data_IF_495555140374
#
_entry.id   IF_495555140374
#
_cell.length_a   1.000
_cell.length_b   1.000
_cell.length_c   1.000
_cell.angle_alpha   90.00
_cell.angle_beta   90.00
_cell.angle_gamma   90.00
#
_symmetry.space_group_name_H-M   'P 1'
#
loop_
_entity.id
_entity.type
_entity.pdbx_description
1 polymer ?
#
# COMPACT_ATOMS: atom_id res chain seq x y z
N UNK A 1 -38.69 14.87 0.58
CA UNK A 1 -37.13 14.44 -0.08
C UNK A 1 -36.19 13.89 0.69
N UNK A 2 -35.51 12.93 0.47
CA UNK A 2 -34.39 12.41 1.42
C UNK A 2 -33.49 12.75 0.94
N UNK A 3 -32.27 13.43 1.29
CA UNK A 3 -30.98 13.44 1.10
C UNK A 3 -29.76 12.58 2.00
N UNK A 4 -28.98 12.02 0.93
CA UNK A 4 -28.17 11.38 1.65
C UNK A 4 -26.93 11.94 1.58
N UNK A 5 -25.96 11.63 2.66
CA UNK A 5 -24.73 12.75 2.92
C UNK A 5 -23.75 11.45 2.91
N UNK A 6 -22.62 11.61 2.31
CA UNK A 6 -21.25 10.85 2.75
C UNK A 6 -20.50 11.64 2.44
N UNK A 7 -19.12 11.26 3.48
CA UNK A 7 -17.78 11.96 3.47
C UNK A 7 -16.61 11.00 3.17
N UNK A 8 -15.69 11.67 2.37
CA UNK A 8 -14.20 11.01 2.36
C UNK A 8 -13.28 11.87 1.55
N UNK A 9 -11.95 11.56 1.74
CA UNK A 9 -11.07 11.85 0.92
C UNK A 9 -10.84 11.53 -0.64
N UNK A 10 -11.31 9.96 -1.09
CA UNK A 10 -11.66 9.14 -1.57
C UNK A 10 -10.18 9.44 -2.94
N UNK A 11 -8.88 9.52 -2.15
CA UNK A 11 -8.04 9.42 -2.91
C UNK A 11 -6.29 8.61 -2.49
N UNK A 12 -6.58 7.30 -3.49
CA UNK A 12 -7.48 7.37 -5.37
C UNK A 12 -9.05 7.12 -4.94
N UNK A 13 -9.72 7.14 -6.12
CA UNK A 13 -11.05 6.87 -5.91
C UNK A 13 -10.67 5.75 -6.62
N UNK A 14 -11.44 4.48 -6.04
CA UNK A 14 -11.55 3.16 -6.53
C UNK A 14 -12.68 2.12 -6.60
N UNK A 15 -13.60 1.12 -6.74
CA UNK A 15 -14.46 0.28 -6.98
C UNK A 15 -15.20 0.36 -5.70
N UNK A 16 -14.58 -0.02 -4.24
CA UNK A 16 -15.29 0.46 -3.32
C UNK A 16 -15.99 1.76 -2.43
N UNK A 17 -15.29 2.83 -3.42
CA UNK A 17 -15.90 3.69 -3.33
C UNK A 17 -17.13 4.22 -4.01
N UNK A 18 -17.03 3.70 -5.65
CA UNK A 18 -18.28 3.69 -6.29
C UNK A 18 -19.05 2.64 -5.50
N UNK A 19 -18.88 1.55 -4.94
CA UNK A 19 -19.77 0.56 -4.57
C UNK A 19 -20.76 1.76 -3.54
N UNK A 20 -20.27 1.80 -2.16
CA UNK A 20 -20.12 2.48 -1.46
C UNK A 20 -21.24 3.93 -2.17
N UNK A 21 -20.98 4.70 -3.13
CA UNK A 21 -22.21 5.57 -3.67
C UNK A 21 -22.93 5.14 -4.34
N UNK A 22 -22.59 4.16 -5.19
CA UNK A 22 -23.89 3.56 -5.36
C UNK A 22 -24.89 2.67 -4.61
N UNK A 23 -24.24 1.90 -3.30
CA UNK A 23 -25.58 1.76 -1.91
C UNK A 23 -26.27 3.24 -1.17
N UNK A 24 -25.10 4.29 -1.01
CA UNK A 24 -25.56 5.40 -0.56
C UNK A 24 -26.60 6.07 -1.01
N UNK A 25 -26.82 6.28 -2.08
CA UNK A 25 -27.76 6.33 -3.41
C UNK A 25 -29.39 5.73 -2.78
N UNK A 26 -29.24 4.36 -2.99
CA UNK A 26 -30.67 4.07 -2.71
C UNK A 26 -31.03 4.28 -1.50
N UNK A 27 -30.14 4.98 -0.69
CA UNK A 27 -31.30 5.23 0.59
C UNK A 27 -32.12 6.72 0.19
N UNK A 28 -32.23 7.34 -0.70
CA UNK A 28 -32.69 8.70 -0.99
C UNK A 28 -33.17 9.11 -2.11
N UNK A 29 -33.30 10.09 -2.36
CA UNK A 29 -33.87 10.64 -3.90
C UNK A 29 -32.19 11.73 -4.20
N UNK A 30 -31.58 12.10 -3.39
CA UNK A 30 -30.26 12.97 -3.47
C UNK A 30 -28.77 12.27 -2.62
N UNK A 31 -27.72 12.38 -3.44
CA UNK A 31 -26.69 11.84 -2.62
C UNK A 31 -25.80 13.12 -3.00
N UNK A 32 -25.57 13.75 -1.81
CA UNK A 32 -24.18 14.94 -1.74
C UNK A 32 -23.22 14.48 -0.93
N UNK A 33 -22.17 14.61 -1.49
CA UNK A 33 -20.65 13.87 -0.99
C UNK A 33 -19.86 15.17 -0.34
N UNK A 34 -19.33 15.66 0.78
CA UNK A 34 -18.63 15.96 1.87
C UNK A 34 -17.17 15.70 1.20
N UNK A 35 -16.62 15.96 0.15
CA UNK A 35 -15.50 16.24 -0.29
C UNK A 35 -14.31 16.44 0.74
N UNK A 36 -13.09 16.03 1.44
CA UNK A 36 -12.45 16.39 2.54
C UNK A 36 -11.01 17.06 2.10
N UNK A 37 -10.48 18.12 2.41
CA UNK A 37 -10.11 19.00 1.92
C UNK A 37 -8.18 18.17 1.53
N UNK A 38 -7.16 18.77 0.99
CA UNK A 38 -5.76 17.84 0.87
C UNK A 38 -5.39 17.89 2.05
N UNK A 39 -5.02 19.30 2.85
CA UNK A 39 -4.89 19.42 4.57
C UNK A 39 -5.06 17.88 5.32
N UNK A 40 -6.70 17.54 4.95
CA UNK A 40 -6.49 16.66 5.77
C UNK A 40 -6.49 14.90 5.01
N UNK A 41 -5.76 14.98 4.24
CA UNK A 41 -5.43 13.74 3.48
C UNK A 41 -3.85 14.11 3.74
N UNK A 42 -3.66 15.22 4.00
CA UNK A 42 -1.61 15.25 4.50
C UNK A 42 -1.76 14.57 6.06
N UNK A 43 -2.47 15.25 6.81
CA UNK A 43 -2.68 14.42 8.24
C UNK A 43 -3.03 13.19 8.76
N UNK A 44 -3.72 12.51 7.55
CA UNK A 44 -4.53 11.15 7.69
C UNK A 44 -3.14 10.32 7.32
N UNK A 45 -2.57 10.69 5.71
CA UNK A 45 -1.68 10.05 4.83
C UNK A 45 -0.52 10.08 5.03
N UNK A 46 -0.27 11.30 5.47
CA UNK A 46 0.81 12.10 5.30
C UNK A 46 0.83 13.52 3.75
N UNK A 47 0.55 12.73 2.84
CA UNK A 47 -0.15 13.89 1.38
C UNK A 47 -0.91 13.45 0.85
N UNK A 48 -1.67 14.13 0.00
CA UNK A 48 -2.50 13.88 -0.97
C UNK A 48 -1.68 12.84 -2.52
N UNK A 49 -2.44 11.72 -3.00
CA UNK A 49 -2.75 11.15 -4.23
C UNK A 49 -2.37 12.29 -5.61
N UNK A 50 -3.95 12.61 -5.25
CA UNK A 50 -4.59 13.22 -5.90
C UNK A 50 -4.93 14.89 -5.46
N UNK A 51 -4.19 15.99 -6.12
CA UNK A 51 -5.17 17.36 -6.05
C UNK A 51 -6.70 17.58 -5.46
N UNK A 52 -7.09 18.60 -5.00
CA UNK A 52 -8.24 18.49 -4.43
C UNK A 52 -9.55 18.38 -5.79
N UNK A 53 -8.71 19.72 -6.71
CA UNK A 53 -9.78 19.91 -7.99
C UNK A 53 -9.65 18.64 -8.86
N UNK A 54 -8.71 17.45 -8.70
CA UNK A 54 -8.93 16.56 -9.78
C UNK A 54 -9.90 15.64 -8.68
N UNK A 55 -9.98 15.58 -7.70
CA UNK A 55 -10.45 14.65 -7.32
C UNK A 55 -12.33 15.06 -7.19
N UNK A 56 -12.43 16.45 -7.39
CA UNK A 56 -13.56 17.32 -7.17
C UNK A 56 -14.41 16.81 -8.86
N UNK A 57 -13.32 16.80 -9.33
CA UNK A 57 -14.00 16.88 -11.04
C UNK A 57 -13.90 15.42 -11.83
N UNK A 58 -13.48 14.43 -10.92
CA UNK A 58 -13.69 13.04 -10.84
C UNK A 58 -15.41 12.98 -10.08
N UNK A 59 -15.35 13.26 -8.82
CA UNK A 59 -16.71 13.02 -8.14
C UNK A 59 -17.87 14.05 -8.81
N UNK A 60 -17.95 14.72 -9.28
CA UNK A 60 -18.87 15.66 -9.78
C UNK A 60 -19.49 14.83 -11.10
N UNK A 61 -18.72 14.10 -11.56
CA UNK A 61 -18.68 13.75 -12.95
C UNK A 61 -19.46 11.75 -12.82
N UNK A 62 -19.99 11.63 -11.37
CA UNK A 62 -20.35 10.30 -11.15
C UNK A 62 -21.36 10.23 -11.16
N UNK A 63 -22.29 9.52 -11.96
CA UNK A 63 -23.93 9.23 -12.51
C UNK A 63 -24.97 9.33 -11.25
N UNK A 64 -23.97 8.52 -9.83
CA UNK A 64 -24.89 8.52 -8.37
C UNK A 64 -25.31 9.73 -7.49
N UNK A 65 -23.49 11.01 -7.91
CA UNK A 65 -23.74 12.31 -7.28
C UNK A 65 -23.98 13.31 -7.96
N UNK A 66 -25.33 13.58 -6.91
CA UNK A 66 -26.02 14.81 -7.58
C UNK A 66 -25.47 16.19 -7.04
N UNK A 67 -24.46 16.36 -6.21
CA UNK A 67 -23.67 17.38 -5.18
C UNK A 67 -22.72 16.94 -4.96
N UNK A 68 -21.47 18.15 -5.28
CA UNK A 68 -20.33 18.00 -3.94
C UNK A 68 -19.75 19.33 -3.30
N UNK A 69 -20.22 18.92 -1.90
CA UNK A 69 -19.35 20.30 -1.00
C UNK A 69 -17.88 19.82 -0.62
N UNK A 70 -17.69 21.16 -0.46
CA UNK A 70 -15.97 21.39 0.13
C UNK A 70 -16.78 21.78 1.71
N UNK A 71 -15.85 21.42 2.74
CA UNK A 71 -16.42 22.29 4.08
C UNK A 71 -14.85 21.93 4.64
N UNK A 72 -15.11 22.74 5.99
CA UNK A 72 -13.93 22.75 6.97
C UNK A 72 -13.92 21.88 7.47
N UNK A 73 -12.73 21.02 7.75
CA UNK A 73 -12.38 19.54 8.45
C UNK A 73 -10.86 19.79 8.79
N UNK A 74 -10.74 21.10 9.59
CA UNK A 74 -9.83 21.13 10.04
C UNK A 74 -9.35 20.59 11.76
N UNK A 75 -10.74 19.80 12.04
CA UNK A 75 -11.44 19.24 13.46
C UNK A 75 -11.19 17.71 12.73
N UNK A 76 -11.08 17.69 12.13
CA UNK A 76 -11.00 15.72 11.89
C UNK A 76 -12.28 15.43 11.68
N UNK A 77 -13.35 16.01 11.74
CA UNK A 77 -14.94 15.67 11.74
C UNK A 77 -15.83 16.38 9.98
N UNK A 78 -16.39 15.91 10.08
CA UNK A 78 -17.60 16.06 9.43
C UNK A 78 -18.87 16.81 9.43
N UNK A 79 -18.82 17.48 10.51
CA UNK A 79 -19.86 18.18 11.76
C UNK A 79 -20.22 19.47 10.84
N UNK A 80 -18.86 20.04 10.39
CA UNK A 80 -19.40 21.16 9.54
C UNK A 80 -19.69 21.11 8.46
N UNK A 81 -19.50 20.21 7.40
CA UNK A 81 -20.58 19.69 5.96
C UNK A 81 -21.91 19.57 6.72
N UNK A 82 -22.19 18.75 7.44
CA UNK A 82 -23.67 18.45 7.81
C UNK A 82 -24.11 19.82 8.06
N UNK A 83 -23.82 20.43 9.05
CA UNK A 83 -23.82 21.81 8.75
C UNK A 83 -24.31 22.86 8.07
N UNK A 84 -23.46 22.82 6.68
CA UNK A 84 -23.64 23.47 5.27
C UNK A 84 -25.03 22.70 4.69
N UNK A 85 -25.45 21.74 4.72
CA UNK A 85 -26.19 21.17 4.23
C UNK A 85 -28.12 21.13 4.70
N UNK A 86 -27.80 21.21 6.41
CA UNK A 86 -28.94 21.90 6.90
C UNK A 86 -29.18 22.73 6.29
N UNK A 87 -28.44 24.23 6.36
CA UNK A 87 -28.41 25.26 5.84
C UNK A 87 -28.75 25.74 4.36
N UNK A 88 -28.60 24.76 3.57
CA UNK A 88 -28.98 24.42 2.09
C UNK A 88 -30.35 23.98 1.86
N UNK A 89 -30.65 22.85 2.71
CA UNK A 89 -31.80 21.78 2.77
C UNK A 89 -32.53 21.75 4.25
N UNK A 90 -33.10 22.44 4.90
CA UNK A 90 -33.53 22.62 6.27
C UNK A 90 -34.42 21.24 6.43
N UNK A 91 -34.33 20.79 7.42
CA UNK A 91 -34.84 19.76 8.16
C UNK A 91 -36.46 19.96 7.98
N UNK A 92 -36.80 20.59 7.98
CA UNK A 92 -38.41 21.51 8.34
C UNK A 92 -38.77 21.08 6.90
N UNK A 93 -37.95 20.31 5.40
CA UNK A 93 -38.90 19.82 3.97
C UNK A 93 -37.89 18.98 3.62
N UNK A 94 -36.73 18.71 4.55
CA UNK A 94 -35.88 17.61 4.18
C UNK A 94 -35.53 16.38 4.86
N UNK A 95 -35.39 15.40 4.91
CA UNK A 95 -35.03 14.06 5.53
C UNK A 95 -33.62 13.76 5.23
N UNK A 96 -32.91 14.49 6.42
CA UNK A 96 -30.68 14.03 5.85
C UNK A 96 -30.98 12.60 6.46
N UNK A 97 -30.32 12.26 5.69
CA UNK A 97 -29.59 10.86 5.92
C UNK A 97 -27.88 10.72 5.89
N UNK A 98 -27.11 10.23 7.17
CA UNK A 98 -25.62 10.11 6.92
C UNK A 98 -25.15 8.97 6.90
N UNK A 99 -24.93 8.35 5.61
CA UNK A 99 -24.77 7.10 5.01
C UNK A 99 -22.63 7.02 5.75
N UNK A 100 -22.70 6.25 6.76
CA UNK A 100 -21.40 5.68 6.81
C UNK A 100 -20.84 4.10 6.28
N UNK A 101 -19.68 4.05 5.45
CA UNK A 101 -19.51 3.01 5.17
C UNK A 101 -17.99 2.54 5.93
N UNK A 102 -17.46 1.18 5.72
CA UNK A 102 -16.30 0.70 6.41
C UNK A 102 -16.39 -0.02 7.61
N UNK A 103 -15.52 0.51 8.59
CA UNK A 103 -15.34 0.77 9.87
C UNK A 103 -16.12 1.34 11.33
N UNK A 104 -17.18 2.30 10.70
CA UNK A 104 -17.79 3.26 10.99
C UNK A 104 -18.73 2.55 12.15
N UNK A 105 -18.95 3.28 13.28
CA UNK A 105 -20.14 2.92 14.19
C UNK A 105 -20.44 4.13 14.86
N UNK A 106 -21.85 3.49 15.67
CA UNK A 106 -22.07 5.24 16.27
C UNK A 106 -21.09 5.47 17.34
N UNK A 107 -20.63 4.56 17.92
CA UNK A 107 -19.62 4.66 19.42
C UNK A 107 -18.14 5.44 18.23
N UNK A 108 -17.79 5.44 17.21
CA UNK A 108 -16.65 5.39 16.87
C UNK A 108 -16.74 7.22 15.79
N UNK A 109 -17.99 7.62 15.79
CA UNK A 109 -18.09 8.81 14.80
C UNK A 109 -18.47 10.20 15.83
N UNK A 110 -18.15 11.47 15.23
CA UNK A 110 -18.55 12.34 16.70
C UNK A 110 -19.49 13.39 16.05
N UNK A 111 -19.84 12.83 14.20
CA UNK A 111 -21.18 13.52 13.88
C UNK A 111 -22.90 13.02 14.61
N UNK A 112 -22.64 12.18 15.78
CA UNK A 112 -23.14 11.79 16.19
C UNK A 112 -24.38 12.60 17.48
N UNK A 113 -23.73 14.00 17.03
CA UNK A 113 -24.08 15.00 17.92
C UNK A 113 -25.13 15.85 17.58
N UNK A 114 -25.52 15.17 16.44
CA UNK A 114 -26.62 15.29 15.28
C UNK A 114 -27.74 14.53 15.82
N UNK A 115 -29.32 14.58 16.62
CA UNK A 115 -29.83 14.10 16.90
C UNK A 115 -31.29 13.98 15.90
N UNK A 116 -31.34 15.21 14.80
CA UNK A 116 -32.08 15.73 13.45
C UNK A 116 -31.56 14.91 12.35
N UNK A 117 -30.83 14.14 12.24
CA UNK A 117 -29.65 13.30 11.21
C UNK A 117 -30.16 11.88 11.40
N UNK A 118 -30.86 10.95 9.91
CA UNK A 118 -30.76 9.79 10.39
C UNK A 118 -29.79 8.77 9.99
N UNK A 119 -29.06 8.14 10.79
CA UNK A 119 -26.94 8.14 10.37
C UNK A 119 -27.55 6.26 9.83
N UNK A 120 -26.97 5.84 9.07
CA UNK A 120 -27.04 4.53 8.41
C UNK A 120 -25.35 4.12 8.42
N UNK A 121 -25.14 3.04 8.66
CA UNK A 121 -23.91 2.05 8.68
C UNK A 121 -23.85 0.90 8.14
N UNK A 122 -22.94 0.33 7.74
CA UNK A 122 -22.41 -0.67 6.85
C UNK A 122 -22.67 -0.62 5.33
N UNK A 123 -22.57 0.95 5.06
CA UNK A 123 -22.93 1.06 3.77
C UNK A 123 -21.98 0.90 2.60
N UNK A 124 -22.41 0.48 1.76
CA UNK A 124 -21.35 -0.01 0.59
C UNK A 124 -20.43 -1.53 1.08
N UNK A 125 -21.33 -2.04 2.42
CA UNK A 125 -20.79 -3.98 2.70
C UNK A 125 -19.32 -3.86 3.42
N UNK A 126 -19.66 -4.84 4.62
CA UNK A 126 -18.02 -4.61 5.57
C UNK A 126 -16.74 -5.42 4.85
N UNK A 127 -16.91 -5.77 3.86
CA UNK A 127 -15.53 -6.63 3.12
C UNK A 127 -15.20 -5.28 2.33
N UNK A 128 -13.83 -4.71 2.81
CA UNK A 128 -13.08 -3.93 2.55
C UNK A 128 -12.21 -4.88 1.54
N UNK A 129 -12.94 -4.68 0.16
CA UNK A 129 -12.24 -5.57 -0.83
C UNK A 129 -11.12 -4.57 -1.62
N UNK A 130 -10.96 -2.98 -1.56
CA UNK A 130 -10.04 -2.61 -1.33
C UNK A 130 -9.67 -1.21 -0.84
N UNK A 131 -8.41 -0.46 -0.56
CA UNK A 131 -8.01 0.49 0.10
C UNK A 131 -7.15 1.95 -0.73
N UNK A 132 -7.40 2.44 -1.07
CA UNK A 132 -6.31 3.15 -1.42
C UNK A 132 -5.00 3.35 -1.01
N UNK A 133 -4.67 3.55 0.19
CA UNK A 133 -3.34 3.34 0.86
C UNK A 133 -2.75 1.55 0.21
N UNK A 134 -3.85 0.67 -0.09
CA UNK A 134 -3.29 -0.47 -0.50
C UNK A 134 -2.77 -0.85 -2.35
N UNK A 135 -3.62 0.27 -2.98
CA UNK A 135 -3.91 0.52 -4.23
C UNK A 135 -2.04 1.42 -4.54
N UNK A 136 -2.09 2.27 -3.89
CA UNK A 136 -0.66 3.26 -3.95
C UNK A 136 0.14 2.81 -3.54
N UNK A 137 0.30 2.12 -2.58
CA UNK A 137 1.16 0.71 -2.29
C UNK A 137 1.79 -0.36 -3.24
N UNK A 138 1.09 -0.52 -3.73
CA UNK A 138 1.07 -1.69 -4.94
C UNK A 138 1.48 -0.92 -6.02
N UNK A 139 1.02 0.42 -6.25
CA UNK A 139 2.05 1.13 -7.72
C UNK A 139 3.00 1.65 -7.55
N UNK A 140 3.06 2.27 -6.15
CA UNK A 140 4.66 2.66 -6.02
C UNK A 140 5.88 1.68 -5.95
N UNK A 141 5.12 0.22 -5.46
CA UNK A 141 6.47 -0.74 -5.11
C UNK A 141 5.38 -2.17 -5.03
N UNK A 142 5.67 -2.27 -6.61
CA UNK A 142 4.68 -4.07 -7.53
C UNK A 142 5.27 -4.51 -6.44
N UNK A 143 4.92 -5.72 -6.32
CA UNK A 143 5.12 -7.12 -5.95
C UNK A 143 5.52 -7.74 -6.86
N UNK A 144 6.72 -8.42 -6.68
CA UNK A 144 6.81 -9.53 -8.45
C UNK A 144 7.14 -10.57 -7.57
N UNK A 145 6.61 -11.10 -7.97
CA UNK A 145 6.36 -12.65 -7.48
C UNK A 145 7.60 -13.86 -7.88
N UNK A 146 8.34 -14.72 -7.51
CA UNK A 146 8.84 -15.71 -7.91
C UNK A 146 8.91 -17.11 -7.06
N UNK A 147 9.47 -18.54 -7.30
CA UNK A 147 9.49 -19.49 -7.16
C UNK A 147 9.77 -19.61 -5.26
N UNK A 148 10.93 -18.71 -5.47
CA UNK A 148 11.19 -18.49 -3.92
C UNK A 148 10.62 -17.71 -2.83
N UNK A 149 10.02 -17.24 -3.49
CA UNK A 149 8.56 -15.90 -2.73
C UNK A 149 8.48 -14.69 -3.93
N UNK A 150 8.47 -13.65 -3.32
CA UNK A 150 8.91 -12.08 -3.47
C UNK A 150 9.41 -11.25 -3.24
N UNK A 151 9.77 -10.05 -4.22
CA UNK A 151 10.42 -8.93 -4.24
C UNK A 151 9.41 -7.42 -4.35
N UNK A 152 10.07 -6.45 -3.64
CA UNK A 152 9.49 -5.42 -3.66
C UNK A 152 10.73 -4.56 -4.26
N UNK A 153 11.01 -3.40 -5.11
CA UNK A 153 11.61 -2.08 -5.20
C UNK A 153 10.81 -1.02 -4.63
N UNK A 154 11.80 -0.77 -3.07
CA UNK A 154 11.12 -0.08 -2.39
C UNK A 154 11.57 1.76 -2.66
N UNK A 155 12.77 1.21 -3.32
CA UNK A 155 13.40 3.15 -3.57
C UNK A 155 14.38 2.59 -5.15
N UNK A 156 14.75 3.56 -5.51
CA UNK A 156 16.11 3.82 -6.73
C UNK A 156 16.80 5.24 -6.22
N UNK A 157 17.53 5.14 -5.97
CA UNK A 157 18.28 6.57 -6.11
C UNK A 157 19.67 6.55 -6.62
N UNK A 158 20.35 7.25 -6.32
CA UNK A 158 21.84 7.62 -7.17
C UNK A 158 22.46 6.98 -6.49
N UNK A 159 23.20 5.67 -7.68
CA UNK A 159 24.02 4.75 -7.00
C UNK A 159 23.56 4.12 -6.25
N UNK A 160 22.24 3.83 -6.13
CA UNK A 160 22.07 2.74 -5.08
C UNK A 160 20.44 2.29 -5.29
N UNK A 161 20.54 1.09 -5.07
CA UNK A 161 18.57 1.06 -4.81
C UNK A 161 18.38 0.08 -3.16
N UNK A 162 16.74 0.31 -2.95
CA UNK A 162 16.87 -0.42 -1.75
C UNK A 162 15.54 -1.40 -1.93
N UNK A 163 15.59 -2.55 -1.85
CA UNK A 163 14.46 -3.87 -2.45
C UNK A 163 14.23 -4.73 -0.57
N UNK A 164 12.88 -4.82 -0.64
CA UNK A 164 12.43 -5.79 0.07
C UNK A 164 12.44 -7.28 -0.55
N UNK A 165 12.77 -8.00 0.15
CA UNK A 165 12.70 -9.70 -0.21
C UNK A 165 12.31 -10.10 0.86
N UNK A 166 11.21 -10.97 0.18
CA UNK A 166 10.44 -12.47 1.18
C UNK A 166 10.30 -13.65 0.67
N UNK A 167 11.79 -14.31 1.65
CA UNK A 167 11.66 -15.85 1.10
C UNK A 167 10.55 -16.53 1.75
N UNK A 168 9.88 -17.09 1.55
CA UNK A 168 9.07 -18.44 1.47
C UNK A 168 9.92 -19.47 2.40
N UNK A 169 9.00 -20.14 3.70
CA UNK A 169 9.37 -21.25 4.09
C UNK A 169 9.80 -22.19 3.47
N UNK A 170 10.89 -23.04 3.49
CA UNK A 170 11.52 -24.10 2.84
C UNK A 170 12.23 -24.02 1.47
N UNK A 171 12.21 -22.41 1.33
CA UNK A 171 13.16 -21.93 0.27
C UNK A 171 14.20 -21.26 -0.12
N UNK A 172 14.59 -21.03 -1.37
CA UNK A 172 15.72 -20.34 -1.82
C UNK A 172 15.96 -19.71 -3.15
N UNK A 173 16.80 -18.63 -2.97
CA UNK A 173 17.34 -17.86 -4.11
C UNK A 173 18.07 -18.46 -4.99
N UNK A 174 18.59 -18.56 -6.70
CA UNK A 174 19.62 -19.24 -6.94
C UNK A 174 21.01 -18.76 -6.45
N UNK A 175 21.95 -19.81 -6.73
CA UNK A 175 23.11 -19.06 -6.63
C UNK A 175 23.78 -18.11 -7.87
N UNK A 176 24.06 -16.94 -7.59
CA UNK A 176 24.13 -15.75 -8.01
C UNK A 176 25.39 -14.77 -7.82
N UNK A 177 25.91 -13.96 -8.32
CA UNK A 177 26.77 -13.34 -8.48
C UNK A 177 26.53 -11.79 -9.42
N UNK A 178 27.31 -10.93 -9.18
CA UNK A 178 26.77 -9.43 -9.83
C UNK A 178 27.94 -8.54 -10.22
N UNK A 179 28.32 -8.42 -11.45
CA UNK A 179 29.64 -8.08 -11.93
C UNK A 179 29.48 -6.37 -11.38
N UNK A 180 28.43 -5.47 -11.33
CA UNK A 180 28.49 -4.11 -11.24
C UNK A 180 27.97 -3.51 -9.99
N UNK A 181 27.32 -3.90 -9.49
CA UNK A 181 26.87 -4.08 -7.78
C UNK A 181 27.39 -4.95 -6.73
N UNK A 182 27.06 -4.58 -5.56
CA UNK A 182 27.76 -4.62 -4.38
C UNK A 182 26.43 -4.67 -3.47
N UNK A 183 26.28 -5.75 -2.44
CA UNK A 183 24.71 -5.82 -1.74
C UNK A 183 25.40 -5.96 -0.69
N UNK A 184 24.06 -5.40 0.19
CA UNK A 184 24.04 -5.10 1.71
C UNK A 184 22.74 -6.01 2.03
N UNK A 185 22.88 -7.16 2.99
CA UNK A 185 21.88 -7.82 3.46
C UNK A 185 21.23 -7.84 5.04
N UNK A 186 20.16 -7.23 5.27
CA UNK A 186 19.66 -6.64 6.64
C UNK A 186 18.67 -7.83 7.07
N UNK A 187 18.52 -8.59 7.85
CA UNK A 187 16.75 -10.02 8.32
C UNK A 187 16.75 -8.46 8.80
N UNK A 188 14.72 -8.22 8.21
CA UNK A 188 13.92 -7.57 9.49
C UNK A 188 13.08 -8.47 10.44
N UNK A 189 12.90 -9.64 9.54
CA UNK A 189 11.85 -10.50 10.54
C UNK A 189 12.15 -12.01 10.40
N UNK A 190 12.16 -13.13 11.01
CA UNK A 190 12.05 -14.73 10.43
C UNK A 190 13.06 -15.50 10.61
N UNK A 191 13.78 -15.76 9.79
CA UNK A 191 15.13 -16.64 9.90
C UNK A 191 15.67 -17.22 8.59
N UNK A 192 16.89 -16.48 8.22
CA UNK A 192 17.35 -16.58 6.89
C UNK A 192 18.90 -17.46 7.24
N UNK A 193 19.68 -17.75 6.25
CA UNK A 193 20.93 -18.17 6.03
C UNK A 193 21.40 -17.42 4.28
N UNK A 194 22.40 -16.85 4.32
CA UNK A 194 23.26 -16.44 3.70
C UNK A 194 24.61 -17.66 3.01
N UNK A 195 24.53 -18.20 2.13
CA UNK A 195 25.81 -19.13 1.58
C UNK A 195 26.32 -17.97 0.82
N UNK A 196 27.98 -17.64 1.01
CA UNK A 196 28.70 -17.12 0.15
C UNK A 196 29.86 -17.63 0.09
N UNK A 197 30.50 -17.59 -1.12
CA UNK A 197 31.37 -18.15 -1.46
C UNK A 197 32.19 -16.76 -2.04
N UNK A 198 33.84 -16.68 -1.16
CA UNK A 198 34.48 -15.91 -1.14
C UNK A 198 35.77 -16.10 -2.46
N UNK A 199 35.04 -17.33 -2.85
CA UNK A 199 36.42 -17.33 -4.30
C UNK A 199 35.29 -16.46 -5.47
N UNK A 200 36.20 -16.30 -6.49
CA UNK A 200 35.61 -15.60 -7.78
C UNK A 200 35.73 -16.89 -8.76
N UNK A 201 36.54 -18.17 -8.76
CA UNK A 201 36.53 -18.79 -9.53
C UNK A 201 35.96 -20.75 -9.12
N UNK A 202 35.67 -21.18 -10.00
CA UNK A 202 35.36 -22.76 -9.27
C UNK A 202 33.87 -23.02 -8.77
N UNK A 203 33.64 -24.13 -8.83
CA UNK A 203 32.21 -24.62 -8.09
C UNK A 203 31.80 -23.57 -6.90
N UNK A 204 30.57 -22.85 -6.98
CA UNK A 204 30.44 -22.18 -6.16
C UNK A 204 29.93 -22.03 -4.70
N UNK A 205 29.54 -23.76 -5.03
CA UNK A 205 29.37 -24.53 -3.47
C UNK A 205 30.58 -24.92 -2.85
N UNK A 206 31.25 -25.31 -3.48
CA UNK A 206 32.80 -25.84 -3.18
C UNK A 206 33.51 -24.79 -1.81
N UNK A 207 33.70 -25.08 -0.54
CA UNK A 207 34.41 -24.07 0.33
C UNK A 207 33.22 -22.62 0.70
N UNK A 208 31.60 -22.94 -0.24
CA UNK A 208 31.18 -21.58 0.61
C UNK A 208 30.42 -21.77 2.14
N UNK A 209 30.82 -20.59 2.66
CA UNK A 209 30.48 -20.19 4.00
C UNK A 209 29.17 -19.80 4.21
N UNK A 210 28.55 -20.39 5.58
CA UNK A 210 27.28 -20.34 5.79
C UNK A 210 26.67 -19.14 6.90
N UNK A 211 26.12 -18.00 6.77
CA UNK A 211 26.11 -17.07 7.75
C UNK A 211 24.32 -16.89 7.86
N UNK A 212 24.24 -17.28 9.38
CA UNK A 212 22.86 -16.96 9.61
C UNK A 212 22.81 -15.54 9.60
N UNK A 213 21.84 -15.74 8.99
CA UNK A 213 21.49 -13.57 9.16
C UNK A 213 20.95 -13.51 10.79
N UNK A 214 21.00 -12.23 10.72
CA UNK A 214 20.32 -11.68 12.07
C UNK A 214 20.14 -10.03 12.21
N UNK A 215 19.30 -9.43 12.54
CA UNK A 215 18.24 -7.84 12.40
C UNK A 215 19.96 -7.24 13.24
N UNK A 216 20.99 -7.95 13.66
CA UNK A 216 21.45 -6.97 14.37
C UNK A 216 22.94 -6.65 13.31
N UNK A 217 23.20 -7.78 12.66
CA UNK A 217 24.76 -7.79 11.92
C UNK A 217 24.30 -7.75 10.40
N UNK A 218 23.77 -6.77 9.51
CA UNK A 218 24.00 -6.70 8.37
C UNK A 218 24.74 -7.60 7.52
N UNK A 219 24.56 -7.91 6.34
CA UNK A 219 25.91 -8.43 5.74
C UNK A 219 26.49 -8.21 4.18
N UNK A 220 27.58 -7.75 4.26
CA UNK A 220 27.92 -7.17 2.78
C UNK A 220 28.30 -8.32 1.62
N UNK A 221 27.79 -8.07 0.79
CA UNK A 221 28.13 -8.66 -0.20
C UNK A 221 29.33 -8.28 -1.50
N UNK A 222 30.24 -8.16 -1.74
CA UNK A 222 30.82 -8.05 -2.60
C UNK A 222 30.67 -7.90 -4.58
N UNK A 223 30.98 -7.18 -5.10
CA UNK A 223 30.87 -8.11 -6.32
C UNK A 223 31.47 -8.81 -6.71
N UNK A 224 30.96 -9.70 -7.73
CA UNK A 224 31.79 -11.19 -8.34
C UNK A 224 31.71 -12.31 -7.13
N UNK A 225 31.02 -12.13 -5.74
CA UNK A 225 30.98 -13.23 -5.37
C UNK A 225 30.10 -13.99 -4.96
N UNK A 226 29.98 -14.92 -5.53
CA UNK A 226 28.63 -15.91 -5.17
C UNK A 226 27.76 -15.82 -4.16
N UNK A 227 26.60 -15.79 -3.92
CA UNK A 227 25.75 -16.15 -2.53
C UNK A 227 24.64 -16.67 -3.22
N UNK A 228 23.64 -17.09 -2.25
CA UNK A 228 22.35 -17.40 -2.37
C UNK A 228 21.80 -17.12 -0.82
N UNK A 229 20.42 -16.71 -1.09
CA UNK A 229 19.97 -16.72 0.73
C UNK A 229 19.12 -17.76 0.02
N UNK A 230 18.37 -18.54 2.16
CA UNK A 230 17.86 -19.14 1.64
C UNK A 230 17.16 -19.44 2.94
N UNK A 231 15.88 -20.21 3.52
CA UNK A 231 15.07 -19.98 4.33
C UNK A 231 14.51 -21.29 4.77
N UNK A 232 15.47 -22.34 5.50
CA UNK A 232 15.24 -23.56 6.11
C UNK A 232 14.14 -23.77 7.15
N UNK A 233 12.89 -22.76 7.67
CA UNK A 233 12.30 -22.46 8.32
C UNK A 233 10.96 -22.51 8.11
N UNK A 234 9.99 -22.68 8.88
CA UNK A 234 8.10 -22.78 8.71
C UNK A 234 7.75 -21.65 8.43
N UNK A 235 8.62 -19.83 9.07
CA UNK A 235 8.17 -18.69 8.61
C UNK A 235 8.91 -18.18 7.31
N UNK A 236 7.96 -17.45 7.23
CA UNK A 236 8.40 -16.49 6.11
C UNK A 236 9.56 -15.73 6.43
N UNK A 237 10.87 -15.28 5.55
CA UNK A 237 12.13 -14.37 5.95
C UNK A 237 12.24 -13.10 5.26
N UNK A 238 11.79 -12.15 6.05
CA UNK A 238 11.92 -10.43 5.34
C UNK A 238 13.25 -10.16 5.65
N UNK A 239 13.66 -9.56 4.21
CA UNK A 239 15.03 -9.04 4.12
C UNK A 239 14.88 -7.86 3.54
N UNK A 240 15.53 -7.02 4.06
CA UNK A 240 16.47 -5.61 3.53
C UNK A 240 17.43 -5.95 2.89
N UNK A 241 17.34 -5.33 1.28
CA UNK A 241 18.78 -5.70 0.37
C UNK A 241 18.56 -4.11 -0.30
N UNK A 242 20.22 -3.74 -0.29
CA UNK A 242 20.75 -2.43 -0.63
C UNK A 242 21.85 -3.18 -1.71
N UNK A 243 20.99 -2.44 -2.63
CA UNK A 243 22.12 -2.47 -3.53
C UNK A 243 23.37 -1.15 -4.32
N UNK A 244 24.14 -1.37 -4.44
CA UNK A 244 25.34 -0.22 -4.41
C UNK A 244 26.04 -0.53 -5.51
N UNK A 245 26.02 0.25 -6.53
CA UNK A 245 27.00 0.43 -8.10
C UNK A 245 26.48 1.70 -8.94
N UNK A 246 26.94 2.04 -10.28
CA UNK A 246 26.42 2.69 -10.88
C UNK A 246 25.17 2.53 -11.10
N UNK A 247 24.25 3.77 -11.27
CA UNK A 247 22.89 4.06 -11.81
C UNK A 247 22.29 2.90 -12.87
N UNK A 248 23.35 2.56 -14.24
CA UNK A 248 22.90 2.48 -14.86
C UNK A 248 23.17 0.82 -14.80
N UNK A 249 23.75 0.23 -13.95
CA UNK A 249 23.76 -1.03 -13.71
C UNK A 249 22.99 -2.04 -12.29
N UNK A 250 21.97 -0.97 -11.93
CA UNK A 250 21.35 -1.04 -11.11
C UNK A 250 20.00 -1.59 -11.35
N UNK A 251 20.03 -2.77 -12.50
CA UNK A 251 18.76 -3.89 -12.63
C UNK A 251 19.15 -4.79 -12.92
N UNK A 252 18.20 -5.64 -13.15
CA UNK A 252 17.74 -7.21 -13.11
C UNK A 252 18.86 -8.22 -13.68
N UNK A 253 19.38 -7.35 -15.02
CA UNK A 253 20.14 -7.89 -15.91
C UNK A 253 21.64 -7.84 -15.28
N UNK A 254 22.03 -7.23 -14.26
CA UNK A 254 23.45 -7.45 -14.01
C UNK A 254 23.47 -8.74 -12.63
N UNK A 255 23.00 -9.72 -13.15
CA UNK A 255 23.34 -11.08 -12.46
C UNK A 255 23.25 -12.81 -13.48
N UNK A 256 24.40 -13.09 -12.92
CA UNK A 256 25.02 -13.96 -13.45
C UNK A 256 24.61 -15.46 -12.09
N UNK A 257 23.89 -16.60 -12.76
CA UNK A 257 23.30 -17.45 -12.06
C UNK A 257 24.09 -18.63 -12.37
N UNK A 258 24.21 -19.53 -11.07
CA UNK A 258 24.92 -20.86 -11.31
C UNK A 258 23.78 -21.77 -11.84
N UNK A 259 24.12 -22.30 -12.93
CA UNK A 259 23.11 -23.99 -12.82
C UNK A 259 23.82 -25.11 -12.53
N UNK A 260 23.94 -25.74 -11.34
CA UNK A 260 24.03 -27.20 -11.70
C UNK A 260 23.36 -27.70 -12.97
N UNK A 261 23.95 -28.86 -13.57
CA UNK A 261 23.57 -29.39 -14.46
C UNK A 261 21.99 -30.18 -14.21
N UNK A 262 21.51 -29.90 -12.82
CA UNK A 262 20.48 -30.56 -12.04
C UNK A 262 19.08 -30.07 -12.27
N UNK A 263 19.60 -28.43 -12.39
CA UNK A 263 18.73 -27.38 -12.37
C UNK A 263 17.88 -27.04 -13.49
N UNK A 264 17.56 -27.79 -14.44
CA UNK A 264 16.83 -27.92 -16.05
C UNK A 264 15.44 -28.34 -15.68
N UNK A 265 14.21 -28.41 -14.64
CA UNK A 265 13.05 -28.54 -14.77
C UNK A 265 12.32 -26.91 -14.45
#
# INVERSE_FOLDING_TARGET
>A
MKIVLATGGFDPLHSGHIQYFNEAKKLGDKLIIGLNSDEWLERKKGKAFMPWNERLAIINNLQMVDEVFTFMDDDDTAINFIKQVKAHYPITAYKLIFANGGDRTADNIPEMVFDDVEFVFGVGGEDKKNSSSWILKEWSAPKVERNWGHYRNLYKGKNFMVKELVINPQSSLSMQRHKHRSETWNLVSGNAELLVNWTTNGDPFDGANIWKLSPQNPVDIPKNYWHKGRNNTDEPAHIVEIWKGDTEHLTEDDIERWYSGEDIE
#
